data_IF_768869306103
#
_entry.id   IF_768869306103
#
_cell.length_a   1.000
_cell.length_b   1.000
_cell.length_c   1.000
_cell.angle_alpha   90.00
_cell.angle_beta   90.00
_cell.angle_gamma   90.00
#
_symmetry.space_group_name_H-M   'P 1'
#
loop_
_entity.id
_entity.type
_entity.pdbx_description
1 polymer ?
#
# COMPACT_ATOMS: atom_id res chain seq x y z
N UNK A 1 19.85 -18.89 7.63
CA UNK A 1 20.78 -17.96 7.57
C UNK A 1 21.08 -17.35 6.40
N UNK A 2 22.18 -18.49 5.49
CA UNK A 2 22.68 -18.19 4.68
C UNK A 2 21.52 -17.39 3.13
N UNK A 3 20.03 -17.73 2.82
CA UNK A 3 19.58 -17.14 2.18
C UNK A 3 19.14 -15.95 2.68
N UNK A 4 18.99 -15.32 3.71
CA UNK A 4 18.78 -13.95 4.13
C UNK A 4 20.19 -13.41 3.71
N UNK A 5 21.22 -13.82 4.20
CA UNK A 5 22.93 -13.15 3.45
C UNK A 5 22.35 -12.81 1.95
N UNK A 6 22.36 -13.95 1.36
CA UNK A 6 22.47 -13.86 -0.19
C UNK A 6 20.96 -12.92 -1.00
N UNK A 7 19.81 -12.56 -0.08
CA UNK A 7 19.02 -11.80 -0.55
C UNK A 7 19.90 -10.25 0.05
N UNK A 8 20.42 -10.33 1.31
CA UNK A 8 20.97 -8.51 1.56
C UNK A 8 22.02 -8.61 -0.26
N UNK A 9 22.18 -9.28 -0.39
CA UNK A 9 23.55 -8.50 -1.09
C UNK A 9 22.51 -8.26 -2.84
N UNK A 10 21.30 -8.52 -2.99
CA UNK A 10 20.50 -8.04 -4.30
C UNK A 10 19.67 -7.02 -3.74
N UNK A 11 19.19 -6.51 -2.47
CA UNK A 11 18.38 -5.90 -1.97
C UNK A 11 19.01 -4.53 -1.80
N UNK A 12 18.43 -3.18 -1.92
CA UNK A 12 19.14 -1.90 -1.80
C UNK A 12 19.53 -2.15 -0.42
N UNK A 13 20.83 -1.08 0.21
CA UNK A 13 21.36 -0.81 1.74
C UNK A 13 20.02 0.02 1.97
N UNK A 14 19.47 0.83 1.87
CA UNK A 14 18.14 1.79 1.68
C UNK A 14 16.94 1.09 2.18
N UNK A 15 16.93 -0.45 1.93
CA UNK A 15 15.66 -1.18 1.98
C UNK A 15 15.43 -0.89 3.71
N UNK A 16 14.67 -0.99 4.31
CA UNK A 16 14.35 -0.65 5.59
C UNK A 16 13.91 -1.77 6.29
N UNK A 17 14.85 -2.31 7.32
CA UNK A 17 14.34 -3.94 7.75
C UNK A 17 14.37 -3.39 9.55
N UNK A 18 13.00 -4.02 9.97
CA UNK A 18 13.09 -3.34 11.28
C UNK A 18 13.65 -4.01 12.43
N UNK A 19 13.99 -5.26 12.17
CA UNK A 19 14.72 -5.98 12.82
C UNK A 19 15.96 -6.55 12.74
N UNK A 20 17.05 -6.58 13.94
CA UNK A 20 17.97 -6.34 13.75
C UNK A 20 18.86 -7.74 12.97
N UNK A 21 18.00 -8.96 13.58
CA UNK A 21 18.67 -10.06 12.63
C UNK A 21 17.42 -9.94 11.82
N UNK A 22 17.21 -10.28 10.84
CA UNK A 22 16.06 -10.14 9.36
C UNK A 22 15.76 -11.66 9.65
N UNK A 23 14.26 -11.27 9.57
CA UNK A 23 13.68 -12.74 9.24
C UNK A 23 12.94 -13.00 8.05
N UNK A 24 13.30 -14.22 7.57
CA UNK A 24 12.94 -14.64 6.49
C UNK A 24 11.51 -15.71 6.77
N UNK A 25 10.34 -14.54 6.56
CA UNK A 25 9.16 -15.16 6.24
C UNK A 25 8.47 -15.92 5.07
N UNK A 26 8.00 -17.13 5.18
CA UNK A 26 8.02 -18.53 4.33
C UNK A 26 6.74 -18.64 4.06
N UNK A 27 5.46 -18.01 5.42
CA UNK A 27 4.26 -18.73 5.51
C UNK A 27 3.57 -17.54 6.10
N UNK A 28 2.67 -17.48 5.57
CA UNK A 28 1.26 -16.77 6.73
C UNK A 28 0.35 -17.47 6.77
N UNK A 29 -0.56 -17.31 8.10
CA UNK A 29 -1.73 -17.66 7.95
C UNK A 29 -2.53 -17.05 9.10
N UNK A 30 -3.50 -16.33 8.82
CA UNK A 30 -4.36 -15.51 9.49
C UNK A 30 -3.49 -14.68 10.18
N UNK A 31 -3.94 -14.16 11.84
CA UNK A 31 -3.01 -13.73 12.27
C UNK A 31 -1.14 -13.83 12.88
N UNK A 32 -0.53 -15.09 12.01
CA UNK A 32 0.45 -15.42 12.20
C UNK A 32 1.55 -15.58 10.72
N UNK A 33 2.53 -15.17 11.06
CA UNK A 33 4.02 -15.70 10.22
C UNK A 33 4.86 -16.65 10.75
N UNK A 34 5.46 -17.22 9.54
CA UNK A 34 6.34 -18.20 9.87
C UNK A 34 7.37 -18.36 8.80
N UNK A 35 8.69 -18.01 9.69
CA UNK A 35 10.15 -17.86 9.06
C UNK A 35 10.46 -19.56 8.61
N UNK A 36 11.55 -19.62 7.81
CA UNK A 36 12.03 -20.64 7.05
C UNK A 36 12.34 -21.59 8.00
N UNK A 37 12.65 -21.37 9.49
CA UNK A 37 13.11 -22.47 10.13
C UNK A 37 11.63 -23.23 10.63
N UNK A 38 10.31 -22.50 10.64
CA UNK A 38 9.33 -23.00 11.10
C UNK A 38 8.41 -22.69 12.34
N UNK A 39 9.44 -21.44 12.64
CA UNK A 39 8.81 -20.67 14.05
C UNK A 39 7.63 -19.51 13.54
N UNK A 40 6.87 -19.72 14.25
CA UNK A 40 5.65 -19.13 14.47
C UNK A 40 5.71 -17.70 15.30
N UNK A 41 5.20 -16.64 14.41
CA UNK A 41 5.04 -15.34 15.22
C UNK A 41 3.54 -15.29 15.33
N UNK A 42 3.09 -14.38 16.02
CA UNK A 42 1.79 -13.40 16.39
C UNK A 42 2.38 -12.39 15.61
N UNK A 43 1.44 -11.64 14.38
CA UNK A 43 1.66 -10.42 13.18
C UNK A 43 1.06 -9.64 13.94
N UNK A 44 1.47 -8.81 14.65
CA UNK A 44 1.13 -7.32 15.52
C UNK A 44 1.55 -6.02 14.26
N UNK A 45 1.63 -6.33 13.31
CA UNK A 45 2.35 -5.27 12.17
C UNK A 45 1.47 -5.44 11.07
N UNK A 46 1.08 -6.20 10.90
CA UNK A 46 0.08 -6.71 9.55
C UNK A 46 0.26 -5.91 8.31
N UNK A 47 1.39 -6.01 8.09
CA UNK A 47 2.36 -5.78 6.46
C UNK A 47 2.05 -4.37 6.65
N UNK A 48 2.47 -3.48 7.85
CA UNK A 48 2.36 -1.90 7.69
C UNK A 48 0.37 -1.61 7.84
N UNK A 49 0.28 -2.64 8.36
CA UNK A 49 -1.55 -2.10 8.61
C UNK A 49 -2.42 -2.53 7.13
N UNK A 50 -1.81 -3.37 6.56
CA UNK A 50 -2.73 -3.73 5.43
C UNK A 50 -3.22 -4.92 5.28
N UNK A 51 -3.01 -5.81 6.47
CA UNK A 51 -3.71 -7.20 6.38
C UNK A 51 -4.75 -6.93 7.18
N UNK A 52 -5.86 -6.93 7.01
CA UNK A 52 -6.88 -6.51 8.05
C UNK A 52 -7.72 -8.15 8.88
N UNK A 53 -7.47 -8.47 7.15
CA UNK A 53 -8.22 -9.52 7.70
C UNK A 53 -8.00 -10.94 7.90
N UNK A 54 -6.44 -11.09 7.92
CA UNK A 54 -5.51 -11.65 8.53
C UNK A 54 -5.00 -12.38 7.10
N UNK A 55 -3.63 -13.19 7.14
CA UNK A 55 -2.86 -13.62 5.88
C UNK A 55 -3.87 -14.89 5.20
N UNK A 56 -3.69 -15.04 4.06
CA UNK A 56 -3.81 -15.98 3.16
C UNK A 56 -5.57 -16.53 3.51
N UNK A 57 -6.31 -15.08 4.02
CA UNK A 57 -7.59 -15.59 4.16
C UNK A 57 -8.08 -16.74 3.52
N UNK A 58 -9.26 -17.60 4.35
CA UNK A 58 -9.58 -18.07 3.36
C UNK A 58 -10.70 -17.90 2.27
N UNK A 59 -11.38 -17.33 2.65
CA UNK A 59 -12.46 -16.44 1.46
C UNK A 59 -12.00 -15.90 0.52
N UNK A 60 -10.95 -14.72 0.87
CA UNK A 60 -10.20 -14.22 -0.10
C UNK A 60 -9.63 -14.70 -0.90
N UNK A 61 -9.09 -15.65 -0.73
CA UNK A 61 -7.63 -17.04 -1.32
C UNK A 61 -8.96 -17.23 -2.54
N UNK A 62 -10.15 -17.63 -1.79
CA UNK A 62 -11.17 -18.49 -3.43
C UNK A 62 -11.74 -17.46 -3.58
N UNK A 63 -12.40 -16.08 -3.39
CA UNK A 63 -12.55 -15.30 -4.50
C UNK A 63 -11.17 -14.68 -5.43
N UNK A 64 -10.13 -14.44 -4.74
CA UNK A 64 -9.10 -14.68 -5.72
C UNK A 64 -8.93 -15.82 -6.55
N UNK A 65 -8.85 -16.73 -6.55
CA UNK A 65 -8.41 -18.23 -7.42
C UNK A 65 -9.49 -18.10 -8.34
N UNK A 66 -11.07 -18.15 -7.65
CA UNK A 66 -11.82 -17.95 -8.74
C UNK A 66 -12.01 -16.71 -9.77
N UNK A 67 -11.41 -15.55 -9.65
CA UNK A 67 -11.29 -14.29 -10.15
C UNK A 67 -9.76 -14.82 -11.95
N UNK A 68 -9.29 -15.50 -10.83
CA UNK A 68 -7.60 -15.77 -11.54
C UNK A 68 -8.11 -17.03 -13.19
N UNK A 69 -8.97 -17.71 -12.66
CA UNK A 69 -9.23 -18.72 -13.63
C UNK A 69 -10.41 -18.15 -14.77
N UNK A 70 -11.03 -17.05 -14.33
CA UNK A 70 -11.85 -16.45 -15.29
C UNK A 70 -11.58 -15.26 -16.20
N UNK A 71 -10.65 -14.05 -15.76
CA UNK A 71 -9.66 -13.27 -15.65
C UNK A 71 -8.89 -12.52 -14.88
N UNK A 72 -7.91 -12.49 -15.10
CA UNK A 72 -6.61 -12.03 -14.46
C UNK A 72 -6.55 -10.55 -14.94
N UNK A 73 -6.27 -10.01 -15.78
CA UNK A 73 -5.86 -8.48 -15.98
C UNK A 73 -6.52 -7.85 -17.39
N UNK A 74 -7.03 -6.43 -17.09
CA UNK A 74 -7.46 -6.01 -18.41
C UNK A 74 -7.30 -5.01 -17.81
N UNK A 75 -7.14 -3.94 -19.39
CA UNK A 75 -6.98 -2.38 -18.99
C UNK A 75 -7.88 -1.76 -18.47
N UNK A 76 -8.26 -0.50 -18.21
CA UNK A 76 -9.25 0.14 -17.89
C UNK A 76 -10.22 1.09 -18.77
N UNK A 77 -10.29 0.90 -20.07
CA UNK A 77 -10.67 1.17 -21.18
C UNK A 77 -12.31 -0.21 -21.53
N UNK A 78 -11.93 -1.39 -20.45
CA UNK A 78 -13.02 -2.20 -20.30
C UNK A 78 -13.75 -2.11 -18.99
N UNK A 79 -15.26 -2.67 -19.16
CA UNK A 79 -15.22 -2.79 -17.86
C UNK A 79 -15.62 -3.94 -16.98
N UNK A 80 -15.72 -4.18 -16.23
CA UNK A 80 -15.92 -5.48 -15.66
C UNK A 80 -16.72 -5.69 -13.74
N UNK A 81 -17.27 -6.73 -14.35
CA UNK A 81 -18.18 -6.70 -12.86
C UNK A 81 -17.72 -6.70 -11.66
N UNK A 82 -16.76 -6.86 -11.15
CA UNK A 82 -15.90 -6.87 -9.69
C UNK A 82 -15.89 -5.57 -9.45
N UNK A 83 -15.27 -4.74 -10.83
CA UNK A 83 -15.00 -2.70 -10.31
C UNK A 83 -16.42 -2.14 -9.94
N UNK A 84 -17.52 -3.08 -10.46
CA UNK A 84 -19.07 -2.32 -10.22
C UNK A 84 -19.13 -3.00 -9.01
N UNK A 85 -19.63 -4.14 -8.41
CA UNK A 85 -19.82 -4.67 -7.43
C UNK A 85 -18.82 -4.01 -6.27
N UNK A 86 -17.45 -3.84 -5.96
CA UNK A 86 -16.95 -2.97 -5.27
C UNK A 86 -17.01 -1.09 -5.57
N UNK A 87 -17.81 -1.16 -6.26
CA UNK A 87 -17.69 0.73 -6.44
C UNK A 87 -19.36 0.94 -5.84
N UNK A 88 -20.14 -0.25 -5.78
CA UNK A 88 -21.22 -0.24 -5.08
C UNK A 88 -20.86 -0.17 -3.88
N UNK A 89 -20.40 -1.38 -2.84
CA UNK A 89 -20.21 -1.68 -1.93
C UNK A 89 -19.40 -0.49 -1.06
N UNK A 90 -18.21 -0.13 -1.67
CA UNK A 90 -17.19 1.28 -0.91
C UNK A 90 -18.06 2.51 -0.77
N UNK A 91 -19.47 3.03 -2.04
CA UNK A 91 -19.92 4.16 -2.15
C UNK A 91 -21.03 4.11 -0.82
N UNK A 92 -21.92 2.51 -0.68
CA UNK A 92 -22.70 2.42 0.12
C UNK A 92 -22.14 2.71 1.73
N UNK A 93 -20.81 1.91 2.14
CA UNK A 93 -20.46 1.83 3.10
C UNK A 93 -19.74 3.56 3.61
N UNK A 94 -19.25 4.24 2.68
CA UNK A 94 -18.52 5.32 2.99
C UNK A 94 -19.78 6.21 3.35
N UNK A 95 -20.87 6.59 2.78
CA UNK A 95 -22.01 6.92 3.01
C UNK A 95 -22.36 6.92 4.39
N UNK A 96 -22.46 5.50 4.95
CA UNK A 96 -23.14 5.41 6.53
C UNK A 96 -22.17 5.39 7.69
N UNK A 97 -20.53 5.76 7.05
CA UNK A 97 -20.07 5.58 8.27
C UNK A 97 -19.44 7.36 8.59
N UNK A 98 -20.10 8.45 7.49
CA UNK A 98 -19.48 9.85 7.67
C UNK A 98 -20.09 10.85 7.23
N UNK A 99 -21.49 11.11 8.12
CA UNK A 99 -22.37 11.80 8.21
C UNK A 99 -22.63 12.93 7.20
N UNK A 100 -21.76 13.63 6.82
CA UNK A 100 -21.35 14.64 6.18
C UNK A 100 -21.15 13.91 4.37
N UNK A 101 -21.47 12.83 4.33
CA UNK A 101 -21.22 12.53 2.72
C UNK A 101 -21.93 12.07 1.87
N UNK A 102 -22.79 12.51 1.78
CA UNK A 102 -23.82 12.35 0.46
C UNK A 102 -23.79 13.01 -0.71
N UNK A 103 -22.07 13.06 -1.09
CA UNK A 103 -21.31 14.07 -1.88
C UNK A 103 -20.50 12.83 -2.50
N UNK A 104 -20.24 11.33 -1.90
CA UNK A 104 -19.69 10.35 -2.12
C UNK A 104 -20.13 9.94 -3.61
N UNK A 105 -20.00 10.07 -4.86
CA UNK A 105 -21.00 8.86 -5.85
C UNK A 105 -19.90 8.57 -6.99
N UNK A 106 -18.88 9.04 -7.00
CA UNK A 106 -17.84 8.56 -7.65
C UNK A 106 -16.80 7.54 -7.26
N UNK A 107 -16.52 6.65 -8.08
CA UNK A 107 -14.92 6.10 -7.71
C UNK A 107 -14.22 5.89 -8.93
N UNK A 108 -12.58 6.55 -8.46
CA UNK A 108 -11.34 6.33 -9.36
C UNK A 108 -10.83 5.36 -8.63
N UNK A 109 -10.13 4.32 -9.21
CA UNK A 109 -9.31 2.97 -8.65
C UNK A 109 -8.01 3.83 -9.27
N UNK A 110 -7.53 3.32 -7.84
CA UNK A 110 -5.43 3.43 -8.20
C UNK A 110 -5.14 2.02 -7.39
N UNK A 111 -3.82 2.05 -8.01
CA UNK A 111 -3.49 0.51 -7.04
C UNK A 111 -2.35 0.50 -5.95
N UNK A 112 -2.16 1.97 -5.60
CA UNK A 112 -1.52 2.35 -3.98
C UNK A 112 -2.21 3.61 -3.35
N UNK A 113 -1.80 3.85 -2.17
CA UNK A 113 -2.42 5.04 -1.23
C UNK A 113 -1.26 6.68 -1.76
N UNK A 114 -0.31 6.51 -2.46
CA UNK A 114 0.45 7.23 -2.89
C UNK A 114 -0.11 8.28 -4.45
N UNK A 115 -0.45 6.85 -5.01
CA UNK A 115 -1.42 7.17 -6.40
C UNK A 115 -2.79 7.91 -6.08
N UNK A 116 -3.63 7.35 -4.96
CA UNK A 116 -4.82 8.12 -4.54
C UNK A 116 -4.17 9.55 -3.91
N UNK A 117 -3.78 9.79 -3.39
CA UNK A 117 -3.16 11.10 -2.77
C UNK A 117 -2.89 12.39 -3.94
N UNK A 118 -1.94 11.49 -5.46
CA UNK A 118 -2.07 12.50 -6.36
C UNK A 118 -2.99 12.44 -7.04
N UNK A 119 -3.50 11.85 -7.39
CA UNK A 119 -4.79 11.56 -8.01
C UNK A 119 -6.17 13.03 -7.09
N UNK A 120 -6.18 12.87 -5.70
CA UNK A 120 -6.59 13.98 -5.02
C UNK A 120 -6.08 15.36 -5.16
N UNK A 121 -5.00 15.91 -5.40
CA UNK A 121 -4.20 16.17 -4.90
C UNK A 121 -4.20 17.49 -6.82
N UNK A 122 -4.61 16.44 -7.80
CA UNK A 122 -4.95 16.86 -9.34
C UNK A 122 -6.26 17.05 -9.29
N UNK A 123 -7.53 16.51 -8.80
CA UNK A 123 -8.90 16.82 -8.89
C UNK A 123 -8.86 17.97 -7.85
N UNK A 124 -8.79 18.37 -6.93
CA UNK A 124 -8.83 19.26 -5.74
C UNK A 124 -8.02 20.52 -6.29
N UNK A 125 -6.99 20.68 -7.49
CA UNK A 125 -6.47 21.98 -8.16
C UNK A 125 -7.41 22.11 -9.10
N UNK A 126 -7.97 20.89 -10.47
CA UNK A 126 -8.68 20.98 -11.20
C UNK A 126 -10.51 21.93 -10.43
N UNK A 127 -10.69 21.23 -9.52
CA UNK A 127 -12.17 21.95 -8.75
C UNK A 127 -11.82 23.24 -7.94
N UNK A 128 -10.25 23.67 -7.79
CA UNK A 128 -10.38 24.83 -7.37
C UNK A 128 -9.57 26.42 -7.54
N UNK A 129 -9.29 25.39 -8.63
CA UNK A 129 -7.89 26.31 -9.19
C UNK A 129 -6.73 26.55 -8.15
N UNK A 130 -6.70 25.81 -6.86
CA UNK A 130 -5.37 26.49 -6.25
C UNK A 130 -4.47 25.83 -6.11
N UNK A 131 -3.36 25.80 -5.92
CA UNK A 131 -1.76 24.99 -5.89
C UNK A 131 -1.37 24.87 -5.01
N UNK A 132 -1.86 25.45 -3.74
CA UNK A 132 -1.11 24.84 -2.20
C UNK A 132 -1.60 23.96 -1.48
N UNK A 133 -1.17 23.35 -0.74
CA UNK A 133 -1.36 22.31 -0.25
C UNK A 133 -0.94 22.18 1.36
N UNK A 134 -1.90 22.44 1.91
CA UNK A 134 -1.74 22.23 3.59
C UNK A 134 -1.64 20.84 4.51
N UNK A 135 -0.69 20.83 4.87
CA UNK A 135 -0.28 18.74 5.47
C UNK A 135 0.02 19.28 6.87
N UNK A 136 -0.27 17.99 7.44
CA UNK A 136 0.13 18.14 8.93
C UNK A 136 1.52 17.51 9.31
N UNK A 137 2.20 18.21 10.38
CA UNK A 137 3.53 17.55 10.94
C UNK A 137 3.38 16.29 11.23
N UNK A 138 3.98 15.24 11.36
CA UNK A 138 4.39 13.89 11.26
C UNK A 138 3.01 13.16 10.12
N UNK A 139 2.64 13.78 9.58
CA UNK A 139 1.77 13.47 8.20
C UNK A 139 2.54 12.42 7.15
N UNK A 140 2.03 11.25 6.42
CA UNK A 140 2.98 10.19 5.46
C UNK A 140 1.69 10.45 4.39
N UNK A 141 1.85 10.57 3.43
CA UNK A 141 0.67 10.75 2.18
C UNK A 141 2.03 9.80 0.94
N UNK A 142 2.58 9.11 1.23
CA UNK A 142 3.15 8.33 0.29
C UNK A 142 4.16 9.67 -0.61
N UNK A 143 5.08 8.11 -1.51
CA UNK A 143 6.47 8.55 -1.98
C UNK A 143 6.58 8.76 -3.38
N UNK A 144 5.58 8.97 -3.81
CA UNK A 144 5.41 9.55 -5.64
C UNK A 144 5.93 11.34 -5.37
N UNK A 145 6.83 11.79 -6.30
CA UNK A 145 7.00 12.85 -6.08
C UNK A 145 6.23 14.07 -5.38
N UNK A 146 4.85 14.41 -6.03
CA UNK A 146 4.24 15.23 -5.64
C UNK A 146 3.58 15.38 -4.32
N UNK A 147 3.14 14.02 -3.96
CA UNK A 147 3.02 13.63 -2.36
C UNK A 147 3.58 13.65 -1.51
N UNK A 148 5.21 13.52 -1.62
CA UNK A 148 6.25 13.16 -0.67
C UNK A 148 6.99 14.87 -0.32
N UNK A 149 6.45 15.99 -1.42
CA UNK A 149 6.25 17.41 -0.41
C UNK A 149 5.43 17.87 0.34
N UNK A 150 4.24 16.56 0.54
CA UNK A 150 3.35 16.72 1.83
C UNK A 150 3.70 15.76 2.39
N UNK A 151 4.57 14.70 2.54
CA UNK A 151 5.08 14.04 3.51
C UNK A 151 5.77 14.73 4.67
N UNK A 152 5.32 14.88 5.67
CA UNK A 152 6.32 15.61 6.91
C UNK A 152 7.00 14.51 8.14
N UNK A 153 7.18 13.25 7.39
CA UNK A 153 7.84 12.33 8.18
C UNK A 153 9.54 12.87 7.70
N UNK A 154 10.96 12.85 8.53
CA UNK A 154 11.99 13.49 8.10
C UNK A 154 12.75 11.90 7.30
N UNK A 155 12.31 10.31 8.17
CA UNK A 155 13.06 9.55 7.50
C UNK A 155 12.51 9.27 6.33
N UNK A 156 11.30 9.02 5.87
CA UNK A 156 10.43 9.29 4.37
C UNK A 156 11.69 10.30 3.44
N UNK A 157 11.40 11.56 3.96
CA UNK A 157 11.47 12.41 3.15
C UNK A 157 13.26 12.08 2.67
N UNK A 158 14.01 12.00 3.66
CA UNK A 158 15.63 12.23 3.54
C UNK A 158 16.31 11.00 3.23
N UNK A 159 15.77 9.59 3.18
CA UNK A 159 15.96 8.14 2.63
C UNK A 159 16.04 8.49 1.37
N UNK A 160 15.30 8.88 0.55
CA UNK A 160 14.94 8.93 -0.98
C UNK A 160 16.83 9.46 -1.87
N UNK A 161 16.46 11.09 -0.87
CA UNK A 161 17.31 11.98 -1.29
C UNK A 161 18.80 11.83 -0.49
N UNK A 162 19.35 10.85 0.23
CA UNK A 162 20.51 10.62 0.63
C UNK A 162 21.54 10.60 -0.28
N UNK A 163 22.38 11.78 -1.26
CA UNK A 163 23.10 11.14 -1.91
C UNK A 163 23.86 9.66 -1.60
N UNK A 164 24.14 9.33 -0.22
CA UNK A 164 25.68 8.62 -0.02
C UNK A 164 25.15 6.87 0.21
N UNK A 165 23.82 6.81 -0.45
CA UNK A 165 23.23 5.43 -0.70
C UNK A 165 22.95 4.83 -2.02
N UNK A 166 22.94 6.03 -2.72
CA UNK A 166 23.13 5.98 -4.10
C UNK A 166 25.15 5.73 -4.85
N UNK A 167 25.27 6.17 -3.84
CA UNK A 167 27.30 5.89 -4.33
C UNK A 167 27.82 4.78 -3.92
N UNK A 168 26.99 3.76 -3.24
CA UNK A 168 27.53 2.18 -2.79
C UNK A 168 27.04 1.30 -4.19
N UNK A 169 26.12 1.73 -5.35
CA UNK A 169 25.73 1.26 -6.36
C UNK A 169 26.67 1.41 -7.91
N UNK A 170 27.99 2.54 -7.47
CA UNK A 170 28.92 2.43 -8.27
C UNK A 170 30.05 1.96 -7.60
#
# INVERSE_FOLDING_TARGET
>A
MQRVQQLKSFIPKSAVVYYKQPLLITKGEMQFLYDADGKKYLDMFAGIVTVSVGHCHPKVNAALKAQLDKLWHTTSIYYTEPVLEYAEKLTANCTSLIVSLDLIKVCFFVNSGSEANDLAFALARVHTGRFDVLSLRNGYHGMTQTVLGATNIGEFTSLLLRNDIWRSYH
#
